data_IF_655282515265
#
_entry.id   IF_655282515265
#
_cell.length_a   1.000
_cell.length_b   1.000
_cell.length_c   1.000
_cell.angle_alpha   90.00
_cell.angle_beta   90.00
_cell.angle_gamma   90.00
#
_symmetry.space_group_name_H-M   'P 1'
#
loop_
_entity.id
_entity.type
_entity.pdbx_description
1 polymer ?
#
# COMPACT_ATOMS: atom_id res chain seq x y z
N UNK A 1 -31.65 2.08 21.15
CA UNK A 1 -30.92 3.25 21.97
C UNK A 1 -31.18 4.41 22.05
N UNK A 2 -30.72 4.89 20.86
CA UNK A 2 -30.62 6.35 20.58
C UNK A 2 -32.52 6.89 20.44
N UNK A 3 -33.23 6.42 19.86
CA UNK A 3 -34.60 6.86 19.95
C UNK A 3 -35.35 6.42 21.44
N UNK A 4 -34.68 5.69 22.41
CA UNK A 4 -35.62 5.68 23.42
C UNK A 4 -34.65 6.47 24.90
N UNK A 5 -33.51 7.07 24.93
CA UNK A 5 -33.30 8.13 25.76
C UNK A 5 -33.36 9.84 24.77
N UNK A 6 -33.41 10.06 23.51
CA UNK A 6 -33.91 11.08 23.20
C UNK A 6 -35.19 11.64 23.53
N UNK A 7 -36.05 10.65 23.69
CA UNK A 7 -37.69 10.51 24.25
C UNK A 7 -37.80 11.00 25.55
N UNK A 8 -36.56 10.91 26.27
CA UNK A 8 -36.67 10.74 28.07
C UNK A 8 -35.80 11.79 28.52
N UNK A 9 -34.84 12.35 27.95
CA UNK A 9 -33.70 12.99 28.45
C UNK A 9 -34.14 14.46 27.92
N UNK A 10 -33.58 15.57 28.71
CA UNK A 10 -33.41 16.59 28.41
C UNK A 10 -31.96 16.48 27.56
N UNK A 11 -31.80 17.66 26.50
CA UNK A 11 -30.63 17.70 25.65
C UNK A 11 -29.27 17.32 26.06
N UNK A 12 -29.05 18.21 27.32
CA UNK A 12 -27.90 17.85 27.75
C UNK A 12 -27.23 16.79 28.97
N UNK A 13 -28.58 16.21 29.26
CA UNK A 13 -27.85 14.83 29.71
C UNK A 13 -28.18 13.42 29.00
N UNK A 14 -28.78 13.96 27.64
CA UNK A 14 -28.86 13.01 26.71
C UNK A 14 -27.21 12.62 25.99
N UNK A 15 -26.59 13.84 26.02
CA UNK A 15 -25.48 14.05 25.56
C UNK A 15 -24.32 13.47 26.45
N UNK A 16 -24.23 13.83 27.75
CA UNK A 16 -23.66 12.84 28.55
C UNK A 16 -23.39 12.22 28.49
N UNK A 17 -24.78 10.64 28.10
CA UNK A 17 -24.35 9.46 27.85
C UNK A 17 -23.75 9.03 26.80
N UNK A 18 -24.14 9.79 25.44
CA UNK A 18 -24.06 9.83 24.31
C UNK A 18 -22.54 10.02 24.27
N UNK A 19 -22.04 10.62 24.49
CA UNK A 19 -21.20 11.94 23.85
C UNK A 19 -19.99 10.80 24.39
N UNK A 20 -19.65 9.81 25.53
CA UNK A 20 -18.57 9.15 25.66
C UNK A 20 -18.84 7.66 24.50
N UNK A 21 -19.78 7.12 24.43
CA UNK A 21 -19.82 6.34 23.85
C UNK A 21 -19.47 6.63 22.22
N UNK A 22 -19.66 7.99 21.64
CA UNK A 22 -19.32 8.55 20.59
C UNK A 22 -17.78 8.14 19.99
N UNK A 23 -17.10 8.83 21.30
CA UNK A 23 -15.63 9.57 21.26
C UNK A 23 -14.93 8.07 21.42
N UNK A 24 -15.75 7.13 21.92
CA UNK A 24 -15.03 6.00 22.29
C UNK A 24 -15.19 4.97 21.08
N UNK A 25 -16.68 5.22 20.05
CA UNK A 25 -16.49 4.64 18.63
C UNK A 25 -15.69 5.39 17.55
N UNK A 26 -15.51 6.50 17.83
CA UNK A 26 -14.22 7.61 16.64
C UNK A 26 -13.15 6.75 17.45
N UNK A 27 -12.46 7.01 18.24
CA UNK A 27 -11.41 5.95 18.76
C UNK A 27 -11.03 4.99 17.99
N UNK A 28 -12.09 3.89 17.93
CA UNK A 28 -11.94 2.69 17.16
C UNK A 28 -12.84 2.12 16.28
N UNK A 29 -13.17 3.25 15.18
CA UNK A 29 -13.74 3.12 13.86
C UNK A 29 -14.90 2.39 13.88
N UNK A 30 -15.80 2.79 15.25
CA UNK A 30 -17.07 1.45 14.96
C UNK A 30 -18.29 2.97 14.70
N UNK A 31 -18.26 2.98 12.78
CA UNK A 31 -18.97 3.59 12.28
C UNK A 31 -20.50 3.84 12.16
N UNK A 32 -20.46 2.57 12.18
CA UNK A 32 -22.32 1.85 11.93
C UNK A 32 -23.06 2.67 13.33
N UNK A 33 -22.43 2.90 14.66
CA UNK A 33 -23.03 3.24 16.05
C UNK A 33 -22.82 4.28 15.37
N UNK A 34 -22.14 5.74 15.01
CA UNK A 34 -22.13 7.21 14.58
C UNK A 34 -22.76 7.11 13.45
N UNK A 35 -22.89 6.55 12.90
CA UNK A 35 -24.16 6.44 11.59
C UNK A 35 -25.58 6.52 11.95
N UNK A 36 -25.64 5.71 12.83
CA UNK A 36 -27.08 5.25 13.51
C UNK A 36 -27.40 6.82 14.96
N UNK A 37 -26.56 7.31 15.41
CA UNK A 37 -26.80 8.10 16.14
C UNK A 37 -26.82 9.93 15.13
N UNK A 38 -26.21 9.60 14.38
CA UNK A 38 -26.21 10.69 13.43
C UNK A 38 -28.23 10.80 12.91
N UNK A 39 -28.54 9.63 12.02
CA UNK A 39 -29.46 9.20 11.68
C UNK A 39 -31.05 9.62 12.87
N UNK A 40 -30.23 9.84 14.29
CA UNK A 40 -31.65 10.12 14.96
C UNK A 40 -31.23 11.71 15.52
N UNK A 41 -30.30 11.97 15.48
CA UNK A 41 -29.98 13.34 16.16
C UNK A 41 -28.65 14.13 15.26
N UNK A 42 -29.26 14.43 13.98
CA UNK A 42 -28.07 15.06 13.24
C UNK A 42 -27.34 16.07 14.03
N UNK A 43 -27.52 17.07 14.50
CA UNK A 43 -27.05 18.03 15.42
C UNK A 43 -25.44 17.18 15.98
N UNK A 44 -25.26 16.10 16.40
CA UNK A 44 -24.31 15.67 17.36
C UNK A 44 -22.90 16.52 16.66
N UNK A 45 -22.98 16.05 14.79
CA UNK A 45 -21.53 16.31 14.13
C UNK A 45 -21.07 18.02 14.40
N UNK A 46 -21.87 18.62 15.11
CA UNK A 46 -21.48 20.24 15.40
C UNK A 46 -21.09 19.98 17.02
N UNK A 47 -21.67 19.51 18.05
CA UNK A 47 -21.16 19.19 19.44
C UNK A 47 -19.05 19.24 19.53
N UNK A 48 -18.79 20.30 20.32
CA UNK A 48 -17.19 19.83 20.49
C UNK A 48 -17.31 18.99 21.30
N UNK A 49 -16.28 17.82 21.16
CA UNK A 49 -15.79 17.07 22.30
C UNK A 49 -14.33 17.23 22.55
N UNK A 50 -14.35 17.15 23.61
CA UNK A 50 -12.70 17.64 24.45
C UNK A 50 -11.76 18.73 23.42
N UNK A 51 -11.99 19.86 23.18
CA UNK A 51 -11.98 21.09 21.63
C UNK A 51 -12.27 20.38 20.73
N UNK A 52 -12.73 19.34 20.29
CA UNK A 52 -12.92 18.69 19.10
C UNK A 52 -14.11 18.37 17.93
N UNK A 53 -14.26 19.03 17.28
CA UNK A 53 -15.69 17.98 16.25
C UNK A 53 -15.30 16.76 15.65
N UNK A 54 -16.75 16.21 16.19
CA UNK A 54 -16.55 14.58 15.24
C UNK A 54 -15.54 14.10 13.90
N UNK A 55 -15.65 15.47 13.00
CA UNK A 55 -14.51 15.05 12.21
C UNK A 55 -13.36 15.07 12.12
N UNK A 56 -12.31 15.96 13.49
CA UNK A 56 -11.74 16.46 13.99
C UNK A 56 -10.56 15.13 14.26
N UNK A 57 -11.67 14.68 15.37
CA UNK A 57 -11.26 13.41 16.08
C UNK A 57 -10.95 12.19 14.86
N UNK A 58 -12.14 12.16 13.83
CA UNK A 58 -11.43 11.06 13.11
C UNK A 58 -10.81 11.17 12.20
N UNK A 59 -10.01 12.30 12.08
CA UNK A 59 -8.76 12.98 11.58
C UNK A 59 -7.29 12.49 12.44
N UNK A 60 -7.29 13.01 14.08
CA UNK A 60 -6.54 12.97 14.37
C UNK A 60 -6.41 11.04 15.30
N UNK A 61 -7.17 10.16 14.87
CA UNK A 61 -6.77 8.95 15.22
C UNK A 61 -7.33 8.06 13.90
N UNK A 62 -7.03 8.26 13.11
CA UNK A 62 -6.58 7.95 11.15
C UNK A 62 -7.70 6.87 11.18
N UNK A 63 -9.08 7.40 11.31
CA UNK A 63 -10.01 6.51 11.56
C UNK A 63 -10.84 6.39 9.65
N UNK A 64 -10.36 6.14 9.03
CA UNK A 64 -10.72 6.04 7.50
C UNK A 64 -12.64 5.67 7.22
N UNK A 65 -13.15 4.95 7.79
CA UNK A 65 -14.29 4.43 7.76
C UNK A 65 -15.32 5.84 8.99
N UNK A 66 -14.79 6.28 9.43
CA UNK A 66 -15.88 7.11 10.17
C UNK A 66 -15.07 8.53 9.24
N UNK A 67 -14.11 8.99 9.05
CA UNK A 67 -13.68 9.62 7.65
C UNK A 67 -14.68 9.86 6.71
N UNK A 68 -14.94 8.77 6.25
CA UNK A 68 -16.01 8.71 5.04
C UNK A 68 -17.18 8.98 5.15
N UNK A 69 -17.52 8.19 6.47
CA UNK A 69 -19.34 8.43 6.62
C UNK A 69 -19.12 10.16 6.77
N UNK A 70 -18.57 10.74 7.83
CA UNK A 70 -18.84 12.26 8.30
C UNK A 70 -18.54 13.24 6.60
N UNK A 71 -17.63 12.90 5.70
CA UNK A 71 -17.42 13.36 4.61
C UNK A 71 -18.27 13.64 3.69
N UNK A 72 -19.66 12.49 3.75
CA UNK A 72 -20.77 12.26 3.15
C UNK A 72 -21.60 13.29 3.03
N UNK A 73 -21.50 13.93 4.23
CA UNK A 73 -22.32 14.58 5.40
C UNK A 73 -22.32 16.65 4.43
N UNK A 74 -23.61 16.82 3.98
CA UNK A 74 -23.66 18.40 4.37
C UNK A 74 -22.87 18.96 5.09
N UNK A 75 -22.52 20.20 4.63
CA UNK A 75 -21.11 21.02 5.28
C UNK A 75 -19.77 20.48 5.96
N UNK A 76 -19.53 19.11 5.44
CA UNK A 76 -18.00 18.44 5.94
C UNK A 76 -16.80 19.44 5.88
N UNK A 77 -17.11 20.41 5.05
CA UNK A 77 -15.89 21.53 4.87
C UNK A 77 -16.15 22.61 6.01
N UNK A 78 -16.88 23.02 6.44
CA UNK A 78 -17.14 23.82 8.06
C UNK A 78 -16.53 22.42 9.44
N UNK A 79 -16.95 21.71 9.47
CA UNK A 79 -16.27 20.54 10.73
C UNK A 79 -14.78 20.39 10.44
N UNK A 80 -14.58 21.15 9.33
CA UNK A 80 -12.35 21.76 9.77
C UNK A 80 -12.41 22.90 10.05
N UNK A 81 -12.23 23.08 11.87
CA UNK A 81 -11.92 23.78 12.30
C UNK A 81 -10.65 24.08 12.83
N UNK A 82 -9.92 25.09 13.65
CA UNK A 82 -8.85 25.27 14.59
C UNK A 82 -9.24 24.48 15.68
N UNK A 83 -9.00 23.92 16.51
CA UNK A 83 -8.56 23.47 17.88
C UNK A 83 -8.48 25.10 18.77
N UNK A 84 -8.96 25.56 19.50
CA UNK A 84 -9.22 26.59 19.92
C UNK A 84 -7.72 26.51 21.53
N UNK A 85 -7.12 25.49 22.01
CA UNK A 85 -6.35 25.00 22.72
C UNK A 85 -5.01 25.51 23.11
N UNK A 86 -4.68 24.50 21.21
CA UNK A 86 -3.12 24.56 21.03
C UNK A 86 -3.22 25.85 19.99
N UNK A 87 -4.28 26.12 18.90
CA UNK A 87 -3.78 26.61 17.59
C UNK A 87 -3.63 26.26 16.56
N UNK A 88 -3.96 24.62 16.57
CA UNK A 88 -3.69 23.47 15.98
C UNK A 88 -5.20 23.22 15.09
N UNK A 89 -4.71 23.29 13.88
CA UNK A 89 -6.50 22.92 12.96
C UNK A 89 -6.29 21.31 12.58
N UNK A 90 -6.98 20.56 12.26
CA UNK A 90 -7.60 19.40 11.34
C UNK A 90 -6.63 19.26 10.89
N UNK A 91 -5.21 19.60 10.25
CA UNK A 91 -4.43 19.63 9.04
C UNK A 91 -2.97 19.43 9.86
N UNK A 92 -2.58 19.82 11.05
CA UNK A 92 -1.86 19.79 12.16
C UNK A 92 -2.00 18.31 12.74
N UNK A 93 -3.60 18.31 13.16
CA UNK A 93 -3.71 16.93 13.59
C UNK A 93 -3.29 15.59 12.57
N UNK A 94 -3.52 15.45 11.19
CA UNK A 94 -3.08 14.72 10.46
C UNK A 94 -1.55 14.73 10.15
N UNK A 95 -0.71 16.21 10.57
CA UNK A 95 0.11 16.31 10.81
C UNK A 95 1.01 15.44 12.12
N UNK A 96 0.28 15.38 12.77
CA UNK A 96 0.96 14.40 14.04
C UNK A 96 0.99 13.18 13.69
N UNK A 97 1.92 12.51 14.02
CA UNK A 97 2.06 11.01 13.87
C UNK A 97 0.63 9.89 14.17
N UNK A 98 0.54 8.85 13.32
CA UNK A 98 -0.20 8.05 13.84
C UNK A 98 -0.45 6.94 15.17
N UNK A 99 -1.74 7.02 15.57
CA UNK A 99 -1.40 6.07 16.94
C UNK A 99 -0.55 4.83 16.12
N UNK A 100 0.24 3.96 17.11
CA UNK A 100 0.66 2.76 17.18
C UNK A 100 -0.18 1.90 16.49
N UNK A 101 -1.60 1.52 16.80
CA UNK A 101 -2.17 0.34 16.74
C UNK A 101 -3.01 0.76 15.08
N UNK A 102 -2.98 1.85 14.52
CA UNK A 102 -3.32 2.28 12.82
C UNK A 102 -1.81 2.34 11.97
N UNK A 103 -1.33 2.78 12.50
CA UNK A 103 0.59 2.99 11.89
C UNK A 103 1.44 1.08 11.30
N UNK A 104 0.70 0.47 12.20
CA UNK A 104 1.17 -0.62 12.01
C UNK A 104 0.08 -1.94 11.26
N UNK A 105 -1.03 -1.34 11.02
CA UNK A 105 -1.46 -1.87 10.04
C UNK A 105 -1.07 -1.83 8.64
N UNK A 106 -0.06 -1.23 7.74
CA UNK A 106 0.62 -1.48 7.20
C UNK A 106 1.31 -2.27 7.30
N UNK A 107 2.13 -2.74 6.09
CA UNK A 107 3.46 -3.05 6.04
C UNK A 107 4.70 -2.42 5.39
N UNK A 108 5.69 -2.34 6.21
CA UNK A 108 7.09 -2.14 6.06
C UNK A 108 7.08 -0.48 6.08
N UNK A 109 8.08 -0.03 7.05
CA UNK A 109 8.14 1.92 6.83
C UNK A 109 7.98 2.25 5.90
N UNK A 110 7.71 2.41 4.45
CA UNK A 110 8.22 2.98 3.41
C UNK A 110 6.45 3.21 3.28
N UNK A 111 5.51 1.86 3.74
CA UNK A 111 4.30 1.91 2.90
C UNK A 111 3.15 2.83 4.60
N UNK A 112 3.82 2.40 5.01
CA UNK A 112 3.62 3.32 6.58
C UNK A 112 3.79 4.75 5.97
N UNK A 113 4.85 4.90 5.96
CA UNK A 113 5.20 7.05 5.22
C UNK A 113 4.47 7.28 4.34
N UNK A 114 4.35 5.98 2.59
CA UNK A 114 3.31 7.03 2.30
C UNK A 114 2.00 6.66 2.77
N UNK A 115 1.05 5.40 3.49
CA UNK A 115 -0.16 5.89 4.07
C UNK A 115 -0.39 7.37 4.94
N UNK A 116 0.21 7.57 5.82
CA UNK A 116 0.51 8.95 6.36
C UNK A 116 0.38 10.10 5.26
N UNK A 117 1.73 10.37 4.61
CA UNK A 117 1.33 11.00 3.32
C UNK A 117 -0.63 10.87 2.89
N UNK A 118 -0.85 10.04 2.33
CA UNK A 118 -1.72 10.31 1.68
C UNK A 118 -3.09 10.61 2.24
N UNK A 119 -2.80 10.38 3.56
CA UNK A 119 -3.76 10.85 4.62
C UNK A 119 -3.34 12.16 5.05
N UNK A 120 -2.70 12.84 5.03
CA UNK A 120 -1.96 14.16 5.23
C UNK A 120 -2.84 15.31 3.97
N UNK A 121 -2.33 14.12 2.57
CA UNK A 121 -2.58 15.30 1.15
C UNK A 121 -4.04 15.22 1.03
N UNK A 122 -5.18 14.35 2.15
CA UNK A 122 -6.53 14.03 2.07
C UNK A 122 -6.90 15.35 2.46
N UNK A 123 -6.24 15.48 4.16
CA UNK A 123 -7.09 16.60 4.85
C UNK A 123 -6.41 17.69 3.98
N UNK A 124 -5.78 17.61 3.48
CA UNK A 124 -5.17 19.03 2.80
C UNK A 124 -5.83 19.98 1.79
N UNK A 125 -6.69 18.53 1.29
CA UNK A 125 -7.56 19.43 0.00
C UNK A 125 -8.80 19.76 0.64
N UNK A 126 -9.07 19.42 2.15
CA UNK A 126 -10.39 19.96 2.87
C UNK A 126 -10.22 21.30 3.75
N UNK A 127 -9.25 21.87 3.53
CA UNK A 127 -8.87 23.12 4.48
C UNK A 127 -8.46 23.99 3.26
N UNK A 128 -8.78 25.25 3.83
CA UNK A 128 -8.49 26.12 3.24
C UNK A 128 -7.33 26.92 3.15
N UNK A 129 -6.86 27.48 2.33
CA UNK A 129 -5.45 28.30 2.20
C UNK A 129 -5.03 28.55 3.57
N UNK A 130 -5.77 29.44 3.92
CA UNK A 130 -5.27 30.02 5.48
C UNK A 130 -5.14 29.24 6.09
N UNK A 131 -6.04 28.04 6.75
CA UNK A 131 -5.26 26.71 7.39
C UNK A 131 -3.94 25.93 7.03
N UNK A 132 -3.67 26.38 5.77
CA UNK A 132 -2.61 25.28 5.36
C UNK A 132 -1.16 26.20 5.69
N UNK A 133 -1.78 27.76 6.09
CA UNK A 133 -0.25 28.36 6.40
C UNK A 133 -0.53 28.58 7.49
N UNK A 134 -1.56 28.63 8.70
CA UNK A 134 -1.37 28.52 9.97
C UNK A 134 -0.61 28.14 10.68
N UNK A 135 -0.35 28.66 11.66
CA UNK A 135 1.05 28.69 12.55
C UNK A 135 0.40 28.14 13.96
N UNK A 136 0.63 26.82 14.64
CA UNK A 136 0.42 26.63 16.62
C UNK A 136 0.67 27.17 17.39
N UNK A 137 0.61 27.31 18.51
CA UNK A 137 1.40 27.65 19.30
C UNK A 137 2.95 27.74 19.75
N UNK A 138 3.66 26.64 19.25
CA UNK A 138 5.01 26.97 18.78
C UNK A 138 5.31 27.18 17.37
N UNK A 139 4.73 28.07 16.45
CA UNK A 139 4.62 28.87 15.66
C UNK A 139 5.51 27.49 14.37
N UNK A 140 5.05 26.23 14.24
CA UNK A 140 4.98 25.37 13.47
C UNK A 140 3.40 25.38 12.53
N UNK A 141 4.05 25.14 10.99
CA UNK A 141 2.71 25.10 10.02
C UNK A 141 2.28 23.35 9.83
N UNK A 142 1.31 23.31 8.96
CA UNK A 142 0.73 21.95 9.32
C UNK A 142 1.80 20.59 9.10
N UNK A 143 2.54 21.15 7.92
CA UNK A 143 3.48 20.72 6.87
C UNK A 143 4.73 20.58 7.80
N UNK A 144 5.24 21.35 8.72
CA UNK A 144 6.41 21.72 9.70
C UNK A 144 5.84 20.75 10.69
N UNK A 145 4.83 20.06 11.10
CA UNK A 145 4.45 19.19 11.99
C UNK A 145 4.82 17.91 11.64
N UNK A 146 4.30 17.73 10.05
CA UNK A 146 4.26 16.41 9.38
C UNK A 146 5.61 16.21 9.48
N UNK A 147 6.69 16.79 9.30
CA UNK A 147 7.95 16.45 8.74
C UNK A 147 8.82 16.31 10.05
N UNK A 148 8.42 17.05 11.17
CA UNK A 148 8.90 16.75 12.16
C UNK A 148 8.45 15.52 12.72
N UNK A 149 7.34 14.89 12.82
CA UNK A 149 6.72 13.90 13.81
C UNK A 149 6.86 12.64 12.51
N UNK A 150 7.31 12.76 11.61
CA UNK A 150 7.58 11.71 10.31
C UNK A 150 9.13 11.54 10.15
N UNK A 151 9.98 12.20 11.07
CA UNK A 151 10.88 12.11 10.76
C UNK A 151 12.13 10.57 10.57
N UNK A 152 11.37 10.16 11.73
CA UNK A 152 12.08 8.68 12.39
C UNK A 152 11.62 7.67 10.95
N UNK A 153 9.97 7.56 10.55
CA UNK A 153 9.42 6.63 9.46
C UNK A 153 9.77 7.17 8.62
N UNK A 154 10.67 8.37 8.07
CA UNK A 154 11.02 8.78 7.07
C UNK A 154 12.78 7.58 6.83
N UNK A 155 13.30 8.15 7.98
CA UNK A 155 14.15 7.21 7.91
C UNK A 155 14.09 5.42 7.80
N UNK A 156 13.47 5.20 8.78
CA UNK A 156 12.89 3.66 8.24
C UNK A 156 12.70 3.75 7.33
N UNK A 157 11.91 3.97 6.74
CA UNK A 157 11.37 4.10 5.14
C UNK A 157 12.00 4.11 4.10
N UNK A 158 13.00 5.13 4.49
CA UNK A 158 14.32 4.86 3.28
C UNK A 158 15.36 3.93 3.26
N UNK A 159 15.28 3.62 4.81
CA UNK A 159 16.44 2.48 5.03
C UNK A 159 15.59 1.18 4.45
N UNK A 160 14.56 0.69 4.55
CA UNK A 160 14.06 0.05 4.20
C UNK A 160 13.68 -0.30 2.95
N UNK A 161 12.71 0.52 2.00
CA UNK A 161 13.29 0.41 0.59
C UNK A 161 14.82 0.82 -0.56
N UNK A 162 15.51 1.12 0.31
CA UNK A 162 16.99 0.89 -0.02
C UNK A 162 17.43 -0.76 0.20
N UNK A 163 17.43 -1.63 1.09
CA UNK A 163 17.61 -2.58 1.27
C UNK A 163 16.83 -3.74 0.43
N UNK A 164 15.38 -3.39 0.85
CA UNK A 164 14.45 -4.49 -0.63
C UNK A 164 14.81 -4.22 -1.59
N UNK A 165 14.96 -2.44 -2.60
CA UNK A 165 15.34 -2.76 -3.72
C UNK A 165 16.65 -3.42 -3.83
N UNK A 166 17.80 -3.34 -2.62
CA UNK A 166 19.36 -3.86 -3.05
C UNK A 166 19.12 -5.68 -3.49
N UNK A 167 18.74 -5.90 -2.51
CA UNK A 167 18.23 -7.20 -2.52
C UNK A 167 17.60 -7.62 -3.26
N UNK A 168 17.01 -7.34 -4.19
CA UNK A 168 16.02 -7.59 -5.13
C UNK A 168 16.64 -7.51 -6.54
N UNK A 169 17.59 -6.36 -6.17
CA UNK A 169 18.55 -6.15 -7.46
C UNK A 169 19.44 -7.23 -7.68
N UNK A 170 19.91 -7.95 -6.34
CA UNK A 170 20.76 -9.19 -6.54
C UNK A 170 20.28 -10.13 -6.91
N UNK A 171 18.54 -10.31 -6.74
CA UNK A 171 18.09 -11.72 -6.95
C UNK A 171 17.84 -11.61 -8.71
N UNK A 172 17.45 -10.40 -9.19
CA UNK A 172 17.30 -9.93 -10.31
C UNK A 172 18.10 -10.64 -11.39
N UNK A 173 19.65 -9.73 -10.56
CA UNK A 173 20.88 -10.47 -11.45
C UNK A 173 21.30 -11.33 -11.94
N UNK A 174 21.03 -12.59 -10.85
CA UNK A 174 20.87 -14.21 -11.09
C UNK A 174 20.25 -14.10 -11.61
N UNK A 175 18.65 -13.47 -11.77
CA UNK A 175 17.98 -14.13 -13.13
C UNK A 175 18.42 -13.85 -14.42
N UNK A 176 18.94 -12.75 -14.21
CA UNK A 176 19.81 -12.19 -15.80
C UNK A 176 20.75 -13.52 -16.13
N UNK A 177 21.89 -13.46 -15.24
CA UNK A 177 22.81 -14.40 -15.64
C UNK A 177 22.35 -15.80 -15.88
N UNK A 178 21.37 -16.49 -15.36
CA UNK A 178 21.10 -18.01 -15.65
C UNK A 178 19.95 -17.70 -16.57
N UNK A 179 19.01 -16.98 -17.16
CA UNK A 179 18.55 -16.92 -18.34
C UNK A 179 19.33 -16.72 -19.33
N UNK A 180 20.45 -16.06 -19.68
CA UNK A 180 21.62 -15.53 -20.44
C UNK A 180 22.61 -17.04 -20.71
N UNK A 181 22.80 -17.48 -19.25
CA UNK A 181 23.58 -18.76 -19.88
C UNK A 181 22.71 -20.14 -20.28
N UNK A 182 21.07 -19.98 -20.08
CA UNK A 182 20.85 -21.17 -20.46
C UNK A 182 20.26 -21.19 -21.70
N UNK A 183 20.71 -20.07 -22.54
CA UNK A 183 20.27 -20.02 -23.97
C UNK A 183 21.28 -20.26 -25.05
N UNK A 184 22.83 -20.47 -24.14
CA UNK A 184 23.80 -20.97 -24.66
C UNK A 184 24.25 -22.40 -24.72
N UNK A 185 23.74 -22.70 -23.22
CA UNK A 185 23.65 -24.16 -22.65
C UNK A 185 22.52 -24.89 -23.19
N UNK A 186 21.46 -24.61 -24.14
CA UNK A 186 20.19 -25.25 -24.26
C UNK A 186 20.32 -26.35 -24.75
N UNK A 187 19.62 -27.77 -24.19
CA UNK A 187 19.49 -28.62 -24.26
C UNK A 187 19.11 -29.39 -25.77
N UNK A 188 20.11 -30.44 -26.21
CA UNK A 188 19.77 -31.10 -27.64
C UNK A 188 21.10 -30.02 -28.63
N UNK A 189 22.05 -29.16 -27.94
CA UNK A 189 23.33 -28.74 -28.67
C UNK A 189 22.46 -27.87 -29.89
N UNK A 190 24.01 -27.93 -30.78
CA UNK A 190 23.91 -27.46 -32.10
C UNK A 190 23.99 -28.41 -33.32
N UNK A 191 23.53 -28.34 -33.98
CA UNK A 191 23.76 -29.35 -35.53
C UNK A 191 25.20 -28.91 -36.17
N UNK A 192 26.30 -30.23 -36.91
CA UNK A 192 27.61 -28.97 -37.72
C UNK A 192 27.39 -28.21 -38.61
N UNK A 193 26.14 -27.66 -38.82
CA UNK A 193 25.46 -26.11 -39.72
C UNK A 193 25.49 -24.77 -38.67
N UNK A 194 25.78 -25.14 -37.62
CA UNK A 194 25.75 -24.31 -35.93
C UNK A 194 24.14 -24.10 -35.72
N UNK A 195 23.52 -24.95 -36.20
CA UNK A 195 21.44 -24.67 -35.91
C UNK A 195 21.04 -25.93 -34.75
N UNK A 196 20.44 -25.09 -33.44
CA UNK A 196 19.89 -25.95 -32.21
C UNK A 196 18.90 -27.26 -32.84
N UNK A 197 19.66 -28.67 -32.15
CA UNK A 197 18.99 -29.70 -32.91
C UNK A 197 17.67 -29.62 -32.64
N UNK A 198 17.02 -29.03 -31.86
CA UNK A 198 15.14 -28.83 -31.71
C UNK A 198 14.88 -27.91 -32.17
N UNK A 199 15.30 -27.12 -32.95
CA UNK A 199 14.73 -26.25 -33.54
C UNK A 199 13.02 -26.17 -34.26
N UNK A 200 12.67 -27.27 -34.35
CA UNK A 200 11.55 -27.67 -34.51
C UNK A 200 10.29 -28.34 -33.24
N UNK A 201 11.13 -28.46 -32.65
CA UNK A 201 10.24 -29.12 -31.43
C UNK A 201 9.25 -27.66 -30.38
N UNK A 202 7.96 -27.65 -30.37
CA UNK A 202 7.33 -26.71 -29.67
C UNK A 202 8.19 -26.34 -28.30
N UNK A 203 8.51 -27.85 -27.61
CA UNK A 203 8.75 -27.38 -26.26
C UNK A 203 10.33 -26.45 -26.30
N UNK A 204 10.89 -26.72 -27.62
CA UNK A 204 12.24 -25.88 -27.28
C UNK A 204 11.68 -24.51 -27.59
N UNK A 205 10.89 -23.99 -28.55
CA UNK A 205 10.24 -22.93 -28.90
C UNK A 205 9.77 -22.25 -27.54
N UNK A 206 8.87 -22.87 -26.80
CA UNK A 206 8.18 -22.56 -25.43
C UNK A 206 9.56 -22.26 -24.18
N UNK A 207 10.84 -22.72 -24.35
CA UNK A 207 12.20 -22.70 -23.66
C UNK A 207 12.58 -21.44 -23.95
N UNK A 208 12.78 -21.25 -25.28
CA UNK A 208 13.62 -20.36 -25.89
C UNK A 208 12.44 -18.53 -26.01
N UNK A 209 11.09 -18.32 -25.68
CA UNK A 209 10.40 -17.47 -25.36
C UNK A 209 10.25 -16.89 -23.87
N UNK A 210 10.29 -18.52 -23.31
CA UNK A 210 10.29 -17.94 -21.65
C UNK A 210 11.07 -17.36 -21.34
N UNK A 211 12.85 -18.25 -21.63
CA UNK A 211 13.86 -17.85 -21.32
C UNK A 211 13.73 -16.57 -21.29
N UNK A 212 13.74 -15.88 -23.20
CA UNK A 212 13.65 -14.41 -23.59
C UNK A 212 12.61 -13.55 -22.43
N UNK A 213 11.43 -14.02 -22.14
CA UNK A 213 11.05 -13.20 -21.34
C UNK A 213 11.76 -13.25 -19.69
N UNK A 214 12.36 -14.23 -19.38
CA UNK A 214 13.30 -14.09 -18.40
C UNK A 214 14.24 -13.30 -18.17
N UNK A 215 14.81 -12.91 -19.45
CA UNK A 215 16.35 -11.85 -19.50
C UNK A 215 15.94 -10.53 -19.31
N UNK A 216 14.56 -10.23 -20.38
CA UNK A 216 14.19 -9.00 -20.64
C UNK A 216 13.59 -8.50 -19.28
N UNK A 217 13.01 -9.43 -18.44
CA UNK A 217 11.60 -9.03 -16.96
C UNK A 217 12.76 -8.64 -16.10
N UNK A 218 13.66 -9.69 -15.87
CA UNK A 218 14.79 -9.43 -15.15
C UNK A 218 16.00 -8.49 -15.15
N UNK A 219 16.20 -7.89 -16.22
CA UNK A 219 17.10 -7.25 -16.60
C UNK A 219 15.85 -5.76 -16.38
N UNK A 220 15.02 -5.42 -17.02
CA UNK A 220 13.83 -4.14 -16.50
C UNK A 220 13.96 -4.08 -14.71
N UNK A 221 13.77 -5.26 -14.43
CA UNK A 221 13.50 -4.93 -12.58
C UNK A 221 15.00 -4.64 -11.78
N UNK A 222 16.28 -5.07 -12.44
CA UNK A 222 17.59 -4.61 -12.01
C UNK A 222 17.47 -2.83 -12.46
N UNK A 223 17.16 -2.38 -13.43
CA UNK A 223 17.24 -1.21 -14.20
C UNK A 223 16.14 -0.23 -13.30
N UNK A 224 14.33 -0.78 -12.98
CA UNK A 224 14.26 -0.25 -12.15
C UNK A 224 14.37 -0.26 -10.87
N UNK A 225 15.29 -1.16 -10.09
CA UNK A 225 15.35 -1.14 -8.52
C UNK A 225 16.62 -0.08 -8.67
N UNK A 226 17.80 -0.05 -9.62
CA UNK A 226 18.53 0.98 -9.88
C UNK A 226 18.38 2.08 -9.60
N UNK A 227 17.21 2.37 -10.46
CA UNK A 227 16.51 4.11 -10.84
C UNK A 227 15.53 4.05 -8.92
N UNK A 228 14.96 2.83 -8.25
CA UNK A 228 14.96 3.63 -6.98
C UNK A 228 16.17 3.75 -6.04
N UNK A 229 17.29 3.27 -5.79
CA UNK A 229 17.97 3.37 -5.10
C UNK A 229 19.00 4.83 -5.69
N UNK A 230 18.77 5.34 -6.61
CA UNK A 230 19.16 6.45 -7.90
C UNK A 230 18.57 7.61 -6.89
N UNK A 231 17.14 7.85 -6.67
CA UNK A 231 16.23 8.47 -6.05
C UNK A 231 16.90 9.22 -5.01
N UNK A 232 16.32 10.36 -4.82
CA UNK A 232 16.51 11.38 -3.47
C UNK A 232 15.88 10.99 -2.25
N UNK A 233 15.06 9.78 -2.19
CA UNK A 233 14.09 9.96 -1.06
C UNK A 233 13.58 11.11 0.09
N UNK A 234 13.28 12.27 -1.18
CA UNK A 234 12.37 12.86 -0.30
C UNK A 234 10.52 12.77 0.31
N UNK A 235 10.56 12.88 0.96
CA UNK A 235 9.11 12.93 2.01
C UNK A 235 8.52 12.66 1.27
N UNK A 236 8.02 13.72 0.11
CA UNK A 236 7.02 13.90 -1.34
C UNK A 236 7.23 12.76 -1.88
N UNK A 237 8.48 12.37 -2.31
CA UNK A 237 8.66 10.97 -3.23
C UNK A 237 8.07 9.95 -2.99
N UNK A 238 7.45 9.35 -1.71
CA UNK A 238 6.85 8.45 -0.97
C UNK A 238 5.52 8.04 -1.28
N UNK A 239 4.90 9.20 -1.83
CA UNK A 239 3.38 9.43 -2.32
C UNK A 239 3.10 8.63 -3.53
N UNK A 240 3.78 8.69 -4.39
CA UNK A 240 3.35 8.44 -5.98
C UNK A 240 5.22 7.58 -6.50
N UNK A 241 6.38 8.34 -6.43
CA UNK A 241 7.11 8.10 -7.06
C UNK A 241 7.92 6.82 -6.81
N UNK A 242 8.00 6.62 -5.56
CA UNK A 242 9.04 5.74 -5.29
C UNK A 242 8.06 4.09 -5.08
N UNK A 243 7.34 4.24 -4.24
CA UNK A 243 6.28 3.17 -4.48
C UNK A 243 5.74 2.79 -5.78
N UNK A 244 5.50 3.70 -6.87
CA UNK A 244 5.22 3.34 -8.18
C UNK A 244 6.43 1.88 -9.32
N UNK A 245 7.45 2.78 -8.43
CA UNK A 245 8.91 2.13 -8.98
C UNK A 245 9.25 1.16 -8.35
N UNK A 246 9.21 0.90 -7.26
CA UNK A 246 8.97 -0.37 -6.44
C UNK A 246 8.65 -1.49 -6.84
N UNK A 247 6.75 -1.16 -6.86
CA UNK A 247 6.08 -2.04 -7.05
C UNK A 247 5.96 -2.22 -8.80
N UNK A 248 6.28 -1.58 -9.81
CA UNK A 248 6.90 -2.06 -11.06
C UNK A 248 8.18 -3.00 -11.26
N UNK A 249 9.34 -2.55 -10.17
CA UNK A 249 10.23 -3.29 -10.25
C UNK A 249 9.63 -5.11 -9.51
N UNK A 250 9.12 -5.17 -8.57
CA UNK A 250 8.56 -6.47 -8.20
C UNK A 250 7.76 -7.02 -9.04
N UNK A 251 6.63 -6.79 -9.99
CA UNK A 251 6.13 -7.01 -10.97
C UNK A 251 6.94 -7.64 -11.61
N UNK A 252 8.21 -6.94 -12.66
CA UNK A 252 9.00 -7.35 -13.23
C UNK A 252 9.67 -8.61 -12.84
N UNK A 253 10.17 -8.48 -11.72
CA UNK A 253 10.59 -9.39 -11.08
C UNK A 253 9.93 -10.97 -10.95
N UNK A 254 9.11 -10.71 -10.56
CA UNK A 254 8.20 -11.88 -10.63
C UNK A 254 7.50 -12.52 -12.01
N UNK A 255 7.58 -11.55 -13.00
CA UNK A 255 7.27 -12.19 -14.10
C UNK A 255 8.69 -12.84 -15.01
N UNK A 256 10.11 -12.68 -14.33
CA UNK A 256 11.05 -13.30 -14.60
C UNK A 256 11.19 -14.64 -14.03
N UNK A 257 10.43 -14.57 -12.48
CA UNK A 257 10.68 -15.71 -11.96
C UNK A 257 9.51 -16.97 -12.52
N UNK A 258 8.64 -16.65 -13.11
CA UNK A 258 7.68 -17.21 -13.51
C UNK A 258 7.89 -17.96 -14.96
N UNK A 259 8.50 -16.90 -15.57
CA UNK A 259 9.14 -17.56 -16.97
C UNK A 259 10.57 -18.19 -16.92
N UNK A 260 11.53 -18.05 -15.99
CA UNK A 260 12.61 -19.05 -15.98
C UNK A 260 12.18 -20.25 -15.28
N UNK A 261 10.93 -20.18 -14.80
CA UNK A 261 10.48 -21.78 -13.95
C UNK A 261 9.48 -22.74 -15.07
N UNK A 262 8.84 -21.88 -16.26
CA UNK A 262 8.40 -21.97 -17.35
C UNK A 262 9.85 -23.18 -18.12
N UNK A 263 10.37 -21.75 -18.77
CA UNK A 263 11.68 -22.52 -19.25
C UNK A 263 12.62 -23.91 -18.88
N UNK A 264 13.07 -23.22 -16.97
CA UNK A 264 13.53 -25.04 -16.18
C UNK A 264 12.27 -26.33 -16.57
N UNK A 265 11.15 -25.76 -16.76
CA UNK A 265 10.57 -27.18 -17.47
C UNK A 265 10.14 -27.55 -18.19
N UNK A 266 10.33 -26.81 -19.49
CA UNK A 266 10.59 -27.12 -20.63
C UNK A 266 12.36 -27.51 -21.02
N UNK A 267 13.45 -26.86 -20.63
CA UNK A 267 14.74 -27.97 -20.15
C UNK A 267 14.83 -29.43 -19.89
N UNK A 268 14.16 -29.29 -18.90
CA UNK A 268 13.73 -30.67 -18.19
C UNK A 268 12.98 -31.51 -19.31
N UNK A 269 12.25 -31.15 -19.86
CA UNK A 269 10.97 -32.11 -20.30
C UNK A 269 12.15 -32.34 -21.53
N UNK A 270 12.98 -31.33 -22.58
CA UNK A 270 13.82 -32.04 -24.05
C UNK A 270 14.87 -32.73 -23.07
N UNK A 271 15.60 -32.54 -21.92
CA UNK A 271 16.83 -33.52 -21.81
C UNK A 271 16.35 -34.62 -21.59
N UNK A 272 15.35 -35.01 -20.21
CA UNK A 272 14.72 -36.50 -20.16
C UNK A 272 13.80 -37.25 -21.17
N UNK A 273 13.66 -36.36 -22.49
CA UNK A 273 12.59 -37.06 -23.57
C UNK A 273 11.38 -37.95 -22.85
N UNK A 274 11.06 -38.59 -23.98
CA UNK A 274 10.04 -39.67 -23.64
C UNK A 274 10.36 -40.87 -23.15
N UNK A 275 11.54 -41.32 -22.75
CA UNK A 275 12.21 -42.46 -22.41
C UNK A 275 11.91 -42.85 -21.33
N UNK A 276 11.99 -41.82 -19.79
CA UNK A 276 11.95 -42.03 -18.31
C UNK A 276 10.60 -41.40 -17.68
N UNK A 277 9.44 -41.92 -18.22
CA UNK A 277 8.08 -41.92 -17.59
C UNK A 277 8.69 -41.38 -15.56
N UNK A 278 8.71 -42.31 -15.10
CA UNK A 278 8.99 -42.64 -13.74
C UNK A 278 9.89 -41.43 -13.04
N UNK A 279 10.78 -41.09 -13.56
CA UNK A 279 11.96 -40.04 -13.47
C UNK A 279 11.13 -38.80 -13.49
N UNK A 280 10.37 -38.15 -14.44
CA UNK A 280 9.64 -36.99 -14.69
C UNK A 280 9.00 -36.78 -13.93
N UNK A 281 8.09 -37.30 -13.78
CA UNK A 281 6.85 -37.03 -12.37
C UNK A 281 7.69 -36.60 -11.04
N UNK A 282 8.72 -37.10 -10.89
CA UNK A 282 9.10 -36.48 -8.95
C UNK A 282 9.53 -35.33 -9.29
N UNK A 283 10.18 -35.38 -10.47
CA UNK A 283 11.60 -34.13 -10.79
C UNK A 283 10.38 -32.71 -11.16
N UNK A 284 9.38 -32.89 -11.69
CA UNK A 284 8.22 -31.90 -12.01
C UNK A 284 7.71 -31.71 -10.84
N UNK A 285 7.02 -32.15 -9.61
CA UNK A 285 6.65 -31.70 -8.72
C UNK A 285 7.60 -31.24 -7.57
N UNK A 286 9.33 -31.86 -7.61
CA UNK A 286 10.33 -30.75 -6.97
C UNK A 286 10.29 -29.52 -7.32
N UNK A 287 10.79 -29.71 -8.80
CA UNK A 287 10.62 -27.64 -9.57
C UNK A 287 9.53 -27.04 -9.14
N UNK A 288 8.03 -27.70 -8.42
CA UNK A 288 6.96 -26.58 -8.49
C UNK A 288 7.01 -26.40 -7.28
N UNK A 289 7.83 -27.09 -6.11
CA UNK A 289 7.55 -26.27 -4.55
C UNK A 289 8.45 -25.26 -4.73
N UNK A 290 9.89 -24.57 -5.54
CA UNK A 290 9.75 -23.22 -5.09
C UNK A 290 9.42 -22.50 -5.52
N UNK A 291 8.84 -22.68 -6.77
CA UNK A 291 7.54 -21.81 -7.40
C UNK A 291 6.18 -21.79 -6.17
N UNK A 292 5.59 -22.78 -6.09
CA UNK A 292 4.44 -22.84 -5.25
C UNK A 292 4.95 -21.98 -3.92
N UNK A 293 5.85 -21.91 -3.48
CA UNK A 293 6.29 -20.77 -1.41
C UNK A 293 6.63 -19.86 -2.40
N UNK A 294 7.60 -19.40 -3.39
CA UNK A 294 7.36 -17.87 -3.74
C UNK A 294 6.30 -17.34 -4.54
N UNK A 295 4.96 -18.10 -4.90
CA UNK A 295 3.79 -17.60 -5.48
C UNK A 295 3.07 -17.07 -3.59
N UNK A 296 3.15 -17.87 -2.78
CA UNK A 296 2.50 -18.20 -1.43
C UNK A 296 2.72 -16.72 -0.35
N UNK A 297 4.60 -16.44 -0.86
CA UNK A 297 5.05 -15.74 0.32
C UNK A 297 5.15 -14.65 -0.41
N UNK A 298 5.36 -14.05 -1.69
CA UNK A 298 5.19 -13.03 -2.30
C UNK A 298 4.14 -12.68 -2.91
N UNK A 299 3.17 -13.13 -3.27
CA UNK A 299 1.92 -12.17 -3.75
C UNK A 299 1.30 -11.57 -2.67
N UNK A 300 1.08 -11.90 -1.38
CA UNK A 300 0.53 -10.93 -0.50
C UNK A 300 0.88 -9.73 -0.76
N UNK A 301 2.68 -9.75 -0.72
CA UNK A 301 3.45 -8.43 -0.54
C UNK A 301 2.70 -7.52 -1.80
N UNK A 302 3.20 -8.20 -3.14
CA UNK A 302 2.68 -7.62 -4.44
C UNK A 302 1.49 -6.55 -4.31
N UNK A 303 0.49 -7.82 -4.29
CA UNK A 303 -0.98 -7.29 -3.92
C UNK A 303 -0.83 -6.36 -2.85
N UNK A 304 -0.77 -6.04 -1.98
CA UNK A 304 -0.68 -4.89 -0.78
C UNK A 304 0.13 -3.53 -1.78
N UNK A 305 1.13 -3.78 -2.09
CA UNK A 305 2.08 -2.95 -2.67
C UNK A 305 1.06 -2.21 -4.00
N UNK A 306 0.54 -3.41 -4.81
CA UNK A 306 -0.47 -2.54 -6.20
C UNK A 306 -1.78 -1.81 -5.68
N UNK A 307 -2.04 -2.27 -4.38
CA UNK A 307 -3.51 -1.71 -3.96
C UNK A 307 -2.87 -0.56 -3.34
N UNK A 308 -2.04 -0.35 -2.75
CA UNK A 308 -1.14 1.05 -1.99
C UNK A 308 -1.09 1.45 -2.93
N UNK A 309 -0.53 1.44 -3.83
CA UNK A 309 -0.35 2.55 -5.36
C UNK A 309 -1.35 3.05 -6.33
N UNK A 310 -2.07 1.48 -6.71
CA UNK A 310 -2.82 2.12 -7.76
C UNK A 310 -4.28 1.53 -7.10
N UNK A 311 -4.55 1.26 -6.09
CA UNK A 311 -5.80 0.75 -5.41
C UNK A 311 -6.81 2.15 -5.79
N UNK A 312 -8.45 1.78 -5.16
CA UNK A 312 -8.98 2.77 -4.66
C UNK A 312 -8.51 3.52 -3.76
N UNK A 313 -8.30 4.87 -3.31
CA UNK A 313 -7.82 5.74 -2.53
C UNK A 313 -8.15 5.22 -0.98
N UNK A 314 -7.41 5.65 0.32
CA UNK A 314 -8.38 5.36 1.72
C UNK A 314 -9.69 6.10 1.48
N UNK A 315 -10.17 6.84 0.79
CA UNK A 315 -11.24 7.86 0.55
C UNK A 315 -12.42 7.32 -0.29
N UNK A 316 -13.32 6.59 0.06
CA UNK A 316 -14.45 6.36 -0.83
C UNK A 316 -15.81 7.00 -0.19
N UNK A 317 -16.81 6.89 -1.14
CA UNK A 317 -18.21 7.17 -1.04
C UNK A 317 -18.63 5.74 -0.35
N UNK A 318 -19.24 6.22 0.87
CA UNK A 318 -19.16 4.61 1.49
C UNK A 318 -21.23 4.36 1.50
N UNK A 319 -22.15 5.50 1.50
CA UNK A 319 -23.02 5.16 0.92
C UNK A 319 -24.04 6.33 -0.17
N UNK A 320 -25.03 6.22 -0.89
CA UNK A 320 -25.76 7.41 -2.10
C UNK A 320 -26.27 7.90 -1.07
N UNK A 321 -26.63 7.99 0.20
CA UNK A 321 -27.83 8.30 1.46
C UNK A 321 -26.90 9.92 1.64
N UNK A 322 -27.83 10.74 1.24
CA UNK A 322 -27.21 11.95 1.76
C UNK A 322 -27.88 11.71 3.16
N UNK A 323 -26.54 11.76 4.41
CA UNK A 323 -26.72 12.39 5.38
C UNK A 323 -27.21 14.02 5.64
N UNK A 324 -28.91 15.05 5.59
CA UNK A 324 -29.02 15.60 5.71
C UNK A 324 -28.39 16.54 6.71
#
# INVERSE_FOLDING_TARGET
MCSAVIDKVEHGATWNLFGKAIITAVEHGIHELIEECINQYPGIVWYEINGFYLFSLAVKHRQEKVYNLLYQMSGHKAYVVADKQNGENSLHYAGKLAPPHRLNTVTGAALQMQRELQWFKEVEKLVKHSHKEAVNTEHNTPRMVFTLEHKELLKEGQEWMKSTSSSATVVAALFVTMAFAAIFTAPGGNSDAGKPLFLRDPVFILFVISDAVALFSSSTSVLVFLSVLSSRFAEEDFLYALPKRLTLGLMSLFIAIAATMIAFGAALSLVIGNEVHSITAPVILLAAIPVTLFLLLQYPLLVELFRSTYGSGIFYKQNDLLLH
#
